data_IF_830062737237
#
_entry.id   IF_830062737237
#
_cell.length_a   1.000
_cell.length_b   1.000
_cell.length_c   1.000
_cell.angle_alpha   90.00
_cell.angle_beta   90.00
_cell.angle_gamma   90.00
#
_symmetry.space_group_name_H-M   'P 1'
#
loop_
_entity.id
_entity.type
_entity.pdbx_description
1 polymer ?
#
# COMPACT_ATOMS: atom_id res chain seq x y z
N UNK A 1 20.82 -4.84 -12.80
CA UNK A 1 21.46 -6.06 -12.29
C UNK A 1 20.92 -7.06 -13.68
N UNK A 2 22.04 -7.99 -13.94
CA UNK A 2 21.39 -8.69 -15.28
C UNK A 2 20.34 -9.24 -15.06
N UNK A 3 19.42 -9.89 -16.04
CA UNK A 3 18.26 -10.92 -15.93
C UNK A 3 18.37 -12.35 -14.86
N UNK A 4 19.83 -12.51 -15.54
CA UNK A 4 20.65 -13.41 -14.86
C UNK A 4 20.51 -13.54 -13.23
N UNK A 5 20.77 -12.34 -12.48
CA UNK A 5 21.40 -12.38 -11.45
C UNK A 5 19.91 -11.74 -10.74
N UNK A 6 18.87 -11.67 -11.34
CA UNK A 6 17.28 -10.98 -11.03
C UNK A 6 16.46 -12.88 -10.70
N UNK A 7 16.67 -13.83 -11.36
CA UNK A 7 16.33 -15.06 -11.63
C UNK A 7 16.90 -15.97 -10.08
N UNK A 8 18.11 -15.65 -10.03
CA UNK A 8 19.03 -16.14 -9.01
C UNK A 8 18.66 -16.33 -7.99
N UNK A 9 18.47 -14.44 -7.62
CA UNK A 9 18.17 -13.83 -6.35
C UNK A 9 16.37 -14.44 -6.10
N UNK A 10 15.61 -14.20 -7.13
CA UNK A 10 14.27 -14.98 -7.12
C UNK A 10 14.15 -16.48 -6.55
N UNK A 11 14.88 -17.08 -7.20
CA UNK A 11 15.31 -18.67 -6.64
C UNK A 11 15.82 -18.73 -5.19
N UNK A 12 16.60 -17.64 -4.29
CA UNK A 12 16.73 -17.71 -2.99
C UNK A 12 15.87 -17.01 -2.27
N UNK A 13 15.38 -16.20 -2.74
CA UNK A 13 13.71 -16.05 -2.30
C UNK A 13 13.01 -16.56 -1.92
N UNK A 14 12.49 -17.64 -2.72
CA UNK A 14 11.50 -18.61 -2.54
C UNK A 14 11.68 -19.49 -1.15
N UNK A 15 12.84 -19.56 -1.16
CA UNK A 15 13.06 -20.71 0.55
C UNK A 15 12.22 -20.07 1.56
N UNK A 16 12.50 -18.46 1.66
CA UNK A 16 12.61 -17.12 2.49
C UNK A 16 10.64 -17.22 2.44
N UNK A 17 9.77 -17.23 1.47
CA UNK A 17 8.44 -17.09 1.21
C UNK A 17 7.75 -18.39 1.81
N UNK A 18 8.47 -19.58 1.23
CA UNK A 18 7.97 -20.70 1.62
C UNK A 18 8.08 -21.45 3.23
N UNK A 19 9.05 -20.39 4.20
CA UNK A 19 9.38 -20.84 5.38
C UNK A 19 8.39 -19.28 6.61
N UNK A 20 8.25 -18.59 5.72
CA UNK A 20 6.97 -17.56 5.92
C UNK A 20 5.40 -18.37 6.19
N UNK A 21 5.18 -18.83 4.99
CA UNK A 21 3.93 -19.24 4.89
C UNK A 21 3.81 -20.86 5.53
N UNK A 22 4.67 -21.53 5.80
CA UNK A 22 5.10 -22.57 6.89
C UNK A 22 4.71 -22.29 8.35
N UNK A 23 4.70 -20.86 8.71
CA UNK A 23 5.11 -20.21 9.70
C UNK A 23 5.98 -20.63 10.53
N UNK A 24 7.11 -20.86 9.93
CA UNK A 24 8.23 -21.08 10.49
C UNK A 24 9.41 -19.93 10.68
N UNK A 25 8.69 -18.61 11.26
CA UNK A 25 9.90 -18.06 11.22
C UNK A 25 11.12 -17.92 11.52
N UNK A 26 12.16 -18.71 12.54
CA UNK A 26 13.28 -18.93 12.68
C UNK A 26 13.92 -19.48 11.79
N UNK A 27 12.95 -20.64 11.02
CA UNK A 27 13.89 -21.02 9.43
C UNK A 27 13.63 -19.76 8.27
N UNK A 28 13.10 -18.50 8.12
CA UNK A 28 12.97 -18.06 7.55
C UNK A 28 13.67 -16.85 7.40
N UNK A 29 14.04 -16.61 8.80
CA UNK A 29 15.47 -16.06 9.36
C UNK A 29 16.55 -16.39 8.68
N UNK A 30 16.89 -17.82 9.01
CA UNK A 30 18.08 -18.29 8.72
C UNK A 30 18.46 -18.21 7.59
N UNK A 31 17.33 -18.94 6.76
CA UNK A 31 17.25 -18.44 5.12
C UNK A 31 17.10 -16.89 4.62
N UNK A 32 16.89 -15.90 5.10
CA UNK A 32 17.10 -14.32 4.69
C UNK A 32 18.36 -13.73 5.46
N UNK A 33 19.30 -14.90 6.39
CA UNK A 33 20.98 -14.40 6.54
C UNK A 33 21.36 -15.11 5.84
N UNK A 34 21.60 -16.25 5.39
CA UNK A 34 21.91 -17.36 4.09
C UNK A 34 22.79 -16.31 2.80
N UNK A 35 21.08 -15.53 2.51
CA UNK A 35 20.74 -14.49 1.37
C UNK A 35 21.97 -13.26 1.95
N UNK A 36 21.78 -12.39 2.69
CA UNK A 36 22.18 -11.39 3.39
C UNK A 36 23.39 -11.36 3.64
N UNK A 37 24.21 -12.91 3.76
CA UNK A 37 25.39 -12.69 3.91
C UNK A 37 26.54 -13.50 2.92
N UNK A 38 25.79 -13.32 1.58
CA UNK A 38 26.04 -13.12 -0.07
C UNK A 38 25.88 -12.14 -0.52
N UNK A 39 24.86 -11.48 -0.09
CA UNK A 39 24.33 -10.24 -0.90
C UNK A 39 23.58 -9.36 -0.32
N UNK A 40 24.71 -8.53 1.03
CA UNK A 40 24.31 -7.66 2.27
C UNK A 40 23.12 -6.21 1.69
N UNK A 41 23.18 -6.03 0.51
CA UNK A 41 22.48 -5.05 -0.02
C UNK A 41 21.45 -5.43 -0.40
N UNK A 42 20.90 -6.87 -0.88
CA UNK A 42 19.76 -6.99 -1.00
C UNK A 42 18.35 -6.45 0.09
N UNK A 43 17.49 -5.67 -0.34
CA UNK A 43 16.51 -5.41 0.42
C UNK A 43 15.52 -6.13 0.76
N UNK A 44 14.98 -7.13 -0.22
CA UNK A 44 13.97 -8.08 0.11
C UNK A 44 14.32 -9.07 1.05
N UNK A 45 15.69 -9.34 0.52
CA UNK A 45 16.05 -10.67 1.91
C UNK A 45 15.67 -10.05 3.25
N UNK A 46 16.13 -8.22 3.92
CA UNK A 46 15.84 -7.47 4.50
C UNK A 46 15.29 -7.13 5.34
N UNK A 47 13.43 -7.18 4.51
CA UNK A 47 12.56 -6.77 4.25
C UNK A 47 11.62 -8.57 5.31
N UNK A 48 11.79 -9.20 4.09
CA UNK A 48 11.16 -10.84 4.39
C UNK A 48 12.18 -11.14 5.91
N UNK A 49 12.93 -10.98 6.24
CA UNK A 49 13.84 -10.99 7.63
C UNK A 49 12.84 -10.53 8.61
N UNK A 50 12.57 -8.90 8.67
CA UNK A 50 11.93 -7.91 9.64
C UNK A 50 10.73 -8.68 9.62
N UNK A 51 9.66 -9.48 8.60
CA UNK A 51 8.31 -9.59 7.83
C UNK A 51 8.37 -11.22 9.39
N UNK A 52 9.56 -11.77 9.28
CA UNK A 52 9.68 -13.41 9.97
C UNK A 52 9.75 -13.08 11.69
N UNK A 53 10.67 -12.14 11.94
CA UNK A 53 10.51 -11.53 13.42
C UNK A 53 9.47 -10.82 13.72
N UNK A 54 8.53 -10.13 12.77
CA UNK A 54 7.23 -9.51 13.90
C UNK A 54 6.86 -10.56 13.59
N UNK A 55 6.37 -11.60 12.70
CA UNK A 55 5.15 -12.75 13.12
C UNK A 55 6.02 -13.53 14.21
N UNK A 56 7.39 -13.76 14.61
CA UNK A 56 7.61 -14.54 15.77
C UNK A 56 7.35 -13.18 17.04
N UNK A 57 6.80 -12.61 17.67
CA UNK A 57 6.82 -11.64 18.38
C UNK A 57 7.90 -10.66 18.75
N UNK A 58 9.14 -10.78 17.67
CA UNK A 58 10.25 -9.83 17.93
C UNK A 58 9.90 -8.55 17.26
N UNK A 59 8.98 -7.55 17.57
CA UNK A 59 8.54 -6.61 17.03
C UNK A 59 10.24 -5.35 16.90
N UNK A 60 10.36 -5.24 18.40
CA UNK A 60 11.82 -4.44 18.24
C UNK A 60 12.94 -4.99 17.24
N UNK A 61 13.42 -5.62 16.79
CA UNK A 61 13.88 -6.62 16.50
C UNK A 61 13.97 -6.08 14.76
N UNK A 62 12.61 -6.66 14.15
CA UNK A 62 11.74 -6.06 12.86
C UNK A 62 11.93 -4.79 13.10
N UNK A 63 11.82 -3.93 12.99
CA UNK A 63 11.61 -2.66 13.79
C UNK A 63 12.54 -2.16 13.21
N UNK A 64 13.92 -2.51 14.23
CA UNK A 64 15.05 -1.77 13.81
C UNK A 64 15.66 -2.15 13.04
N UNK A 65 15.63 -3.33 11.88
CA UNK A 65 16.40 -3.72 10.81
C UNK A 65 15.39 -3.18 9.73
N UNK A 66 14.19 -2.78 9.70
CA UNK A 66 13.00 -1.88 8.59
C UNK A 66 13.70 -0.46 8.90
N UNK A 67 13.97 0.19 10.17
CA UNK A 67 14.11 1.87 10.38
C UNK A 67 15.96 1.97 9.78
N UNK A 68 16.72 1.07 9.70
CA UNK A 68 18.14 1.36 9.10
C UNK A 68 18.04 0.56 7.86
N UNK A 69 17.00 0.28 7.09
CA UNK A 69 16.72 0.76 5.82
C UNK A 69 16.47 2.16 5.40
N UNK A 70 18.05 2.91 5.68
CA UNK A 70 18.36 4.36 4.88
C UNK A 70 18.39 3.31 3.09
N UNK A 71 17.33 4.23 2.15
CA UNK A 71 17.30 3.60 0.90
C UNK A 71 17.41 4.79 -0.27
N UNK A 72 18.76 5.34 -0.33
CA UNK A 72 19.17 5.83 -1.72
C UNK A 72 19.44 5.07 -2.46
N UNK A 73 18.61 4.32 -2.96
CA UNK A 73 18.81 3.37 -4.20
C UNK A 73 18.46 2.18 -4.52
N UNK A 74 17.88 1.73 -3.44
CA UNK A 74 16.47 0.34 -3.51
C UNK A 74 15.84 0.48 -5.37
N UNK A 75 16.40 -0.49 -5.60
CA UNK A 75 15.51 -0.88 -7.02
C UNK A 75 14.35 -1.55 -6.88
N UNK A 76 12.94 -1.20 -6.47
CA UNK A 76 11.60 -1.64 -7.16
C UNK A 76 11.84 -2.83 -7.94
N UNK A 77 12.34 -4.48 -7.11
CA UNK A 77 12.18 -4.93 -8.49
C UNK A 77 10.91 -5.92 -7.96
N UNK A 78 10.23 -6.94 -8.62
CA UNK A 78 9.14 -7.13 -8.67
C UNK A 78 9.12 -7.92 -7.36
N UNK A 79 10.05 -8.65 -7.07
CA UNK A 79 10.53 -9.44 -5.70
C UNK A 79 9.97 -8.53 -4.29
N UNK A 80 10.52 -7.40 -4.45
CA UNK A 80 10.45 -6.55 -3.16
C UNK A 80 8.94 -5.78 -3.18
N UNK A 81 8.36 -5.83 -3.98
CA UNK A 81 6.45 -5.58 -4.74
C UNK A 81 6.00 -7.02 -3.98
N UNK A 82 6.41 -8.11 -4.44
CA UNK A 82 5.65 -8.88 -4.00
C UNK A 82 5.81 -9.38 -2.47
N UNK A 83 6.61 -8.93 -2.02
CA UNK A 83 7.15 -9.47 -0.72
C UNK A 83 6.38 -8.46 0.25
N UNK A 84 6.15 -6.82 -0.40
CA UNK A 84 5.49 -6.05 0.80
C UNK A 84 3.65 -6.39 0.19
N UNK A 85 3.27 -7.15 -1.06
CA UNK A 85 2.02 -7.49 -1.22
C UNK A 85 1.71 -8.69 -0.07
N UNK A 86 2.36 -9.48 0.07
CA UNK A 86 2.13 -10.58 0.94
C UNK A 86 2.22 -10.31 2.39
N UNK A 87 3.22 -9.20 2.44
CA UNK A 87 3.20 -8.50 4.15
C UNK A 87 1.81 -7.60 4.41
N UNK A 88 1.18 -7.49 3.39
CA UNK A 88 -0.32 -6.38 3.43
C UNK A 88 -1.31 -7.23 3.71
N UNK A 89 -1.29 -8.45 2.70
CA UNK A 89 -2.57 -9.32 2.53
C UNK A 89 -2.82 -10.24 3.93
N UNK A 90 -1.25 -10.42 4.78
CA UNK A 90 -1.20 -10.87 6.05
C UNK A 90 -1.79 -10.68 7.16
N UNK A 91 -3.60 -10.49 7.24
CA UNK A 91 -4.54 -9.55 7.71
C UNK A 91 -4.11 -10.03 9.31
N UNK A 92 -3.13 -10.21 9.80
CA UNK A 92 -3.16 -10.90 10.99
C UNK A 92 -2.50 -10.16 12.48
N UNK A 93 -2.71 -8.65 11.99
CA UNK A 93 -2.82 -7.80 12.96
C UNK A 93 -2.88 -6.15 12.55
N UNK A 94 -3.94 -5.41 12.11
CA UNK A 94 -4.59 -4.22 11.60
C UNK A 94 -3.57 -2.73 12.34
N UNK A 95 -2.90 -3.08 13.41
CA UNK A 95 -2.44 -2.10 14.05
C UNK A 95 -0.93 -2.01 13.70
N UNK A 96 -0.04 -3.50 13.53
CA UNK A 96 1.18 -3.34 12.83
C UNK A 96 1.39 -3.22 11.94
N UNK A 97 0.38 -3.41 11.02
CA UNK A 97 0.23 -3.02 9.62
C UNK A 97 0.56 -1.45 9.49
N UNK A 98 -0.40 -0.74 10.56
CA UNK A 98 -0.71 0.83 10.59
C UNK A 98 0.61 1.57 10.86
N UNK A 99 1.37 0.58 11.99
CA UNK A 99 1.89 1.52 13.04
C UNK A 99 3.83 1.42 11.81
N UNK A 100 4.00 0.24 11.21
CA UNK A 100 4.81 0.16 10.58
C UNK A 100 5.30 -0.16 9.42
N UNK A 101 4.66 -1.16 8.96
CA UNK A 101 4.50 -1.49 7.26
C UNK A 101 4.26 -0.42 6.60
N UNK A 102 2.99 -0.20 6.78
CA UNK A 102 2.75 0.93 5.58
C UNK A 102 3.71 2.49 5.63
N UNK A 103 4.09 2.71 6.59
CA UNK A 103 5.39 3.89 7.09
C UNK A 103 6.16 3.42 5.73
N UNK A 104 7.31 2.47 6.24
CA UNK A 104 8.03 1.97 5.77
C UNK A 104 7.92 1.61 3.66
N UNK A 105 7.04 1.45 3.67
CA UNK A 105 6.38 1.35 1.97
C UNK A 105 6.08 2.32 1.09
N UNK A 106 5.42 3.37 2.24
CA UNK A 106 5.01 4.59 1.81
C UNK A 106 6.66 5.53 1.60
N UNK A 107 7.93 5.33 2.45
CA UNK A 107 8.92 6.00 2.61
C UNK A 107 9.75 5.33 1.16
N UNK A 108 9.27 3.84 0.88
CA UNK A 108 10.15 3.42 0.14
C UNK A 108 9.87 3.07 -1.48
N UNK A 109 8.30 3.76 -1.42
CA UNK A 109 7.75 4.04 -3.12
C UNK A 109 8.26 5.20 -3.06
N UNK A 110 7.77 6.33 -2.23
CA UNK A 110 8.11 7.69 -2.19
C UNK A 110 9.34 8.14 -3.16
N UNK A 111 10.61 7.54 -2.47
CA UNK A 111 11.41 7.71 -2.68
C UNK A 111 12.31 7.16 -4.38
N UNK A 112 11.80 5.76 -4.42
CA UNK A 112 12.09 5.10 -5.74
C UNK A 112 10.77 6.10 -7.05
N UNK A 113 10.30 6.42 -6.86
CA UNK A 113 9.06 7.30 -7.29
C UNK A 113 9.21 8.68 -7.47
N UNK A 114 10.30 9.01 -6.96
CA UNK A 114 10.92 10.80 -6.87
C UNK A 114 12.46 10.75 -7.62
N UNK A 115 12.92 9.43 -7.94
CA UNK A 115 14.11 9.06 -8.48
C UNK A 115 14.00 8.85 -9.81
N UNK A 116 12.69 7.91 -10.39
CA UNK A 116 12.55 7.25 -11.34
C UNK A 116 10.86 7.28 -12.28
N UNK A 117 10.57 8.03 -11.38
CA UNK A 117 8.73 8.07 -11.91
C UNK A 117 8.26 6.58 -11.28
N UNK A 118 6.89 6.53 -11.73
CA UNK A 118 5.91 5.02 -11.97
C UNK A 118 6.38 4.66 -13.18
N UNK A 119 6.51 3.58 -13.20
CA UNK A 119 6.57 3.25 -14.73
C UNK A 119 5.50 1.87 -14.91
N UNK A 120 4.62 1.39 -14.44
CA UNK A 120 3.82 0.74 -14.40
C UNK A 120 2.44 0.98 -13.46
N UNK A 121 1.48 0.16 -13.74
CA UNK A 121 -0.21 0.71 -13.21
C UNK A 121 0.03 -0.11 -11.44
N UNK A 122 0.62 -1.83 -11.54
CA UNK A 122 1.03 -1.97 -10.50
C UNK A 122 2.03 -1.34 -9.07
N UNK A 123 2.61 -0.39 -9.38
CA UNK A 123 3.71 0.20 -8.75
C UNK A 123 2.67 1.68 -7.88
N UNK A 124 1.56 2.02 -8.81
CA UNK A 124 0.40 3.07 -8.53
C UNK A 124 -0.34 2.35 -7.70
N UNK A 125 -0.98 1.20 -7.91
CA UNK A 125 -2.11 0.48 -7.16
C UNK A 125 -1.46 -0.03 -5.79
N UNK A 126 0.10 -0.44 -5.65
CA UNK A 126 0.47 -0.77 -4.29
C UNK A 126 0.30 0.68 -3.47
N UNK A 127 1.32 1.81 -4.32
CA UNK A 127 0.89 2.79 -3.14
C UNK A 127 0.13 3.24 -2.76
N UNK A 128 -1.24 3.25 -3.85
CA UNK A 128 -2.05 4.15 -3.16
C UNK A 128 -2.89 3.05 -2.05
N UNK A 129 -2.79 1.43 -2.42
CA UNK A 129 -2.70 0.65 -1.01
C UNK A 129 -2.06 1.03 0.52
N UNK A 130 -0.95 1.14 -0.14
CA UNK A 130 -0.24 1.64 1.34
C UNK A 130 -0.67 3.27 2.02
N UNK A 131 -1.11 4.05 0.99
CA UNK A 131 -1.58 5.35 1.52
C UNK A 131 -3.31 5.12 2.03
N UNK A 132 -3.75 4.38 1.68
CA UNK A 132 -5.51 3.96 2.64
C UNK A 132 -4.66 2.91 3.61
N UNK A 133 -3.95 2.10 3.75
CA UNK A 133 -3.25 1.52 5.08
C UNK A 133 -3.42 2.73 6.22
N UNK A 134 -2.28 3.72 5.49
CA UNK A 134 -1.95 5.27 6.76
C UNK A 134 -3.08 5.76 7.17
N UNK A 135 -4.71 5.67 6.61
CA UNK A 135 -5.66 6.58 6.37
C UNK A 135 -5.23 8.12 5.57
N UNK A 136 -4.18 7.80 4.86
CA UNK A 136 -4.01 9.00 3.87
C UNK A 136 -4.93 9.05 3.04
N UNK A 137 -5.96 9.14 2.76
CA UNK A 137 -7.03 8.87 1.80
C UNK A 137 -7.10 9.73 0.78
N UNK A 138 -6.68 10.81 1.27
CA UNK A 138 -7.08 12.40 -0.10
C UNK A 138 -5.54 11.90 -0.93
N UNK A 139 -4.47 12.03 -0.47
CA UNK A 139 -3.07 11.65 -1.39
C UNK A 139 -3.41 10.60 -2.21
N UNK A 140 -4.18 9.53 -2.28
CA UNK A 140 -4.50 8.26 -2.29
C UNK A 140 -5.12 9.15 -3.73
N UNK A 141 -6.15 9.87 -3.58
CA UNK A 141 -7.26 9.96 -4.28
C UNK A 141 -6.15 11.17 -5.34
N UNK A 142 -5.78 11.97 -4.60
CA UNK A 142 -4.63 12.28 -5.81
C UNK A 142 -4.04 11.88 -6.80
N UNK A 143 -3.06 10.91 -6.05
CA UNK A 143 -2.52 10.12 -7.02
C UNK A 143 -3.61 9.29 -8.04
N UNK A 144 -4.41 8.85 -7.58
CA UNK A 144 -5.32 8.53 -8.53
C UNK A 144 -5.68 8.91 -10.08
N UNK A 145 -6.29 10.64 -9.39
CA UNK A 145 -6.49 11.52 -10.07
C UNK A 145 -5.11 11.89 -11.23
N UNK A 146 -3.85 11.75 -10.91
CA UNK A 146 -3.20 12.33 -11.96
C UNK A 146 -2.50 11.80 -13.39
N UNK A 147 -2.88 12.67 -13.86
CA UNK A 147 -2.40 12.02 -15.65
C UNK A 147 -1.53 11.29 -15.47
N UNK A 148 -0.45 11.17 -15.32
CA UNK A 148 0.71 10.49 -15.37
C UNK A 148 0.13 8.99 -15.04
N UNK A 149 -0.31 8.93 -13.82
CA UNK A 149 -1.20 7.76 -13.39
C UNK A 149 -2.09 7.05 -14.56
N UNK A 150 -2.99 8.25 -14.33
CA UNK A 150 -3.96 7.30 -14.92
C UNK A 150 -3.62 6.84 -16.46
N UNK A 151 -2.40 7.40 -17.45
CA UNK A 151 -1.99 6.66 -18.38
C UNK A 151 -1.06 5.28 -18.30
N UNK A 152 -0.93 4.76 -16.82
CA UNK A 152 -0.07 3.86 -16.67
C UNK A 152 -1.42 2.46 -15.69
N UNK A 153 -2.34 3.07 -15.65
CA UNK A 153 -3.16 2.53 -15.21
C UNK A 153 -3.75 1.31 -16.13
N UNK A 154 -4.34 0.16 -15.80
CA UNK A 154 -5.34 -0.52 -16.68
C UNK A 154 -6.63 -0.33 -16.63
N UNK A 155 -6.79 0.43 -15.48
CA UNK A 155 -7.79 0.17 -14.36
C UNK A 155 -9.31 1.24 -15.84
N UNK A 156 -10.25 0.13 -15.95
CA UNK A 156 -11.74 0.95 -16.51
C UNK A 156 -11.89 2.29 -15.74
N UNK A 157 -12.21 3.73 -16.74
CA UNK A 157 -12.51 4.90 -16.12
C UNK A 157 -13.14 4.90 -15.03
N UNK A 158 -14.61 3.94 -15.27
CA UNK A 158 -15.78 3.78 -14.88
C UNK A 158 -15.13 3.28 -13.20
N UNK A 159 -14.15 2.55 -13.16
CA UNK A 159 -14.16 1.68 -12.04
C UNK A 159 -13.03 2.31 -11.24
N UNK A 160 -12.32 3.22 -12.13
CA UNK A 160 -10.81 4.40 -11.47
C UNK A 160 -11.88 5.81 -10.43
N UNK A 161 -13.44 5.93 -11.51
CA UNK A 161 -13.77 6.70 -10.84
C UNK A 161 -14.55 6.93 -9.52
N UNK A 162 -15.46 5.12 -9.43
CA UNK A 162 -16.06 4.73 -8.26
C UNK A 162 -14.90 4.44 -7.26
N UNK A 163 -13.40 3.94 -7.67
CA UNK A 163 -12.58 4.39 -6.32
C UNK A 163 -12.48 5.07 -5.78
N UNK A 164 -11.66 6.56 -6.74
CA UNK A 164 -11.64 7.81 -5.95
C UNK A 164 -13.07 8.12 -5.54
N UNK A 165 -13.83 8.07 -5.54
CA UNK A 165 -14.94 8.47 -4.73
C UNK A 165 -15.02 7.67 -3.65
N UNK A 166 -14.83 6.52 -3.45
CA UNK A 166 -15.00 5.77 -2.56
C UNK A 166 -13.80 6.24 -1.26
N UNK A 167 -12.52 6.66 -2.04
CA UNK A 167 -11.16 7.23 -1.00
C UNK A 167 -11.90 8.29 -0.41
N UNK A 168 -12.47 9.66 -1.23
CA UNK A 168 -13.14 10.99 -0.65
C UNK A 168 -14.44 10.44 0.68
N UNK A 169 -14.98 9.73 0.29
CA UNK A 169 -16.19 9.13 1.30
C UNK A 169 -14.95 8.82 2.08
N UNK A 170 -14.13 7.58 2.54
CA UNK A 170 -13.17 7.44 3.90
C UNK A 170 -12.48 8.81 4.36
N UNK A 171 -11.97 9.44 3.51
CA UNK A 171 -11.95 10.87 4.10
C UNK A 171 -12.14 12.24 4.55
N UNK A 172 -14.27 11.51 4.55
CA UNK A 172 -14.83 12.08 5.11
C UNK A 172 -14.95 13.63 4.65
N UNK A 173 -14.71 13.58 2.97
CA UNK A 173 -14.98 14.90 2.12
C UNK A 173 -16.14 14.44 1.49
N UNK A 174 -16.95 14.65 1.99
CA UNK A 174 -18.71 13.96 1.52
C UNK A 174 -19.24 15.66 0.42
N UNK A 175 -19.19 16.51 1.04
CA UNK A 175 -19.37 17.58 0.17
C UNK A 175 -19.27 17.34 -1.50
N UNK A 176 -17.41 17.46 -1.86
CA UNK A 176 -16.69 16.86 -2.89
C UNK A 176 -17.26 15.66 -3.79
N UNK A 177 -17.77 14.47 -2.78
CA UNK A 177 -17.98 13.22 -3.16
C UNK A 177 -19.92 13.84 -4.17
N UNK A 178 -20.38 14.51 -3.37
CA UNK A 178 -21.98 14.70 -3.87
C UNK A 178 -21.64 15.66 -5.03
N UNK A 179 -20.93 16.57 -4.89
CA UNK A 179 -20.36 17.24 -6.16
C UNK A 179 -20.50 16.56 -7.80
N UNK A 180 -19.09 15.87 -7.56
CA UNK A 180 -18.78 14.93 -8.23
C UNK A 180 -19.38 14.00 -8.99
N UNK A 181 -20.32 13.60 -7.66
CA UNK A 181 -21.25 11.78 -8.24
C UNK A 181 -22.37 12.60 -8.83
N UNK A 182 -22.90 14.37 -8.64
CA UNK A 182 -24.07 14.67 -9.33
C UNK A 182 -23.54 14.94 -10.95
N UNK A 183 -22.36 15.35 -10.94
CA UNK A 183 -22.01 15.39 -12.66
C UNK A 183 -21.71 14.85 -13.70
N UNK A 184 -21.30 12.99 -12.74
CA UNK A 184 -21.32 12.35 -13.55
C UNK A 184 -22.51 11.01 -13.52
N UNK A 185 -23.84 11.35 -12.99
CA UNK A 185 -24.67 10.47 -12.48
C UNK A 185 -25.45 10.32 -13.50
N UNK A 186 -25.88 8.70 -13.88
CA UNK A 186 -26.84 8.19 -15.10
C UNK A 186 -27.28 7.48 -14.15
N UNK A 187 -28.78 7.52 -14.57
CA UNK A 187 -29.87 6.41 -13.81
C UNK A 187 -29.80 5.46 -13.92
N UNK A 188 -28.91 4.72 -14.70
CA UNK A 188 -28.67 2.69 -14.57
C UNK A 188 -27.44 2.97 -13.82
N UNK A 189 -26.79 4.01 -13.10
CA UNK A 189 -25.32 3.41 -12.35
C UNK A 189 -25.80 3.59 -11.14
N UNK A 190 -26.28 2.09 -10.44
CA UNK A 190 -26.46 1.92 -8.42
C UNK A 190 -25.30 2.37 -7.61
N UNK A 191 -24.20 1.78 -8.44
CA UNK A 191 -22.81 2.64 -8.05
C UNK A 191 -22.55 3.85 -7.63
N UNK A 192 -23.06 5.08 -8.40
CA UNK A 192 -22.99 6.48 -7.85
C UNK A 192 -24.26 7.05 -7.12
N UNK A 193 -25.47 6.73 -7.29
CA UNK A 193 -26.80 6.42 -6.27
C UNK A 193 -26.32 6.22 -5.20
N UNK A 194 -25.68 4.85 -4.83
CA UNK A 194 -25.57 4.79 -3.44
C UNK A 194 -24.65 5.38 -2.31
N UNK A 195 -23.03 5.96 -3.42
CA UNK A 195 -22.75 6.87 -3.08
C UNK A 195 -22.84 7.79 -2.60
N UNK A 196 -23.71 8.44 -3.62
CA UNK A 196 -24.22 10.20 -3.51
C UNK A 196 -25.30 10.30 -2.34
N UNK A 197 -25.79 9.00 -1.93
CA UNK A 197 -27.04 8.91 -0.43
C UNK A 197 -26.02 8.42 0.41
N UNK A 198 -24.97 7.71 0.65
CA UNK A 198 -24.35 7.26 1.77
C UNK A 198 -23.49 8.86 2.33
N UNK A 199 -22.96 9.61 1.25
CA UNK A 199 -22.06 11.20 1.31
C UNK A 199 -23.38 11.98 2.03
N UNK A 200 -24.10 12.30 1.44
CA UNK A 200 -26.02 13.15 1.98
C UNK A 200 -25.80 12.69 2.87
N UNK A 201 -26.17 11.32 3.54
CA UNK A 201 -26.83 11.32 4.49
C UNK A 201 -25.20 11.75 6.00
N UNK A 202 -24.29 11.19 5.45
CA UNK A 202 -22.84 11.50 6.33
C UNK A 202 -22.82 13.62 6.71
N UNK A 203 -23.23 14.14 5.24
CA UNK A 203 -23.12 15.30 5.49
C UNK A 203 -24.35 15.99 6.18
N UNK A 204 -25.41 15.57 6.26
CA UNK A 204 -26.97 15.99 7.41
C UNK A 204 -26.46 15.44 8.31
N UNK A 205 -25.97 14.48 8.94
CA UNK A 205 -25.54 13.79 10.25
C UNK A 205 -24.62 14.84 10.58
N UNK A 206 -23.59 15.13 10.13
CA UNK A 206 -22.29 16.46 10.23
C UNK A 206 -22.73 17.57 11.10
N UNK A 207 -23.80 18.04 9.98
CA UNK A 207 -24.57 19.15 10.46
C UNK A 207 -25.69 19.28 11.08
N UNK A 208 -26.55 18.26 11.99
CA UNK A 208 -26.80 18.21 12.94
C UNK A 208 -26.22 17.88 14.10
N UNK A 209 -24.96 17.60 13.92
CA UNK A 209 -24.01 17.60 14.85
C UNK A 209 -23.74 19.29 15.47
N UNK A 210 -22.91 19.50 14.65
CA UNK A 210 -22.66 20.86 14.43
C UNK A 210 -23.66 22.47 15.07
N UNK A 211 -24.73 22.19 14.59
CA UNK A 211 -26.00 22.80 15.36
C UNK A 211 -26.45 22.73 16.45
N UNK A 212 -25.80 21.00 17.24
CA UNK A 212 -25.98 21.29 18.70
C UNK A 212 -24.70 21.46 19.59
N UNK A 213 -23.72 21.09 18.87
CA UNK A 213 -22.82 22.28 19.62
C UNK A 213 -22.74 23.48 19.80
N UNK A 214 -23.15 24.17 18.95
CA UNK A 214 -23.26 25.88 19.14
C UNK A 214 -24.88 25.98 19.88
N UNK A 215 -25.27 25.10 20.31
CA UNK A 215 -26.65 25.79 21.18
C UNK A 215 -26.15 25.62 22.68
#
# INVERSE_FOLDING_TARGET
>A
MSKADQLIMERRLRPIYDAIDAGNAKKAVQEADKVLKKHPVTVCAKVLKALALIRSDKLAEGFEIINSLDVPGAQFDEGTLQAFVHCFKARENPEMGAKMLYPLAARMVENHVGKYGYKAGAEIELHTMVLEGMNRFIEAEELLGAEESRALLSTPPKFLMARRLALLLSAGKYQTVVERTVEGLNPDDWTLWKVLFDSSFELLRKNEEEEQREK
#
